data_IF_150607136232
#
_entry.id   IF_150607136232
#
_cell.length_a   1.000
_cell.length_b   1.000
_cell.length_c   1.000
_cell.angle_alpha   90.00
_cell.angle_beta   90.00
_cell.angle_gamma   90.00
#
_symmetry.space_group_name_H-M   'P 1'
#
loop_
_entity.id
_entity.type
_entity.pdbx_description
1 polymer ?
#
# COMPACT_ATOMS: atom_id res chain seq x y z
N UNK A 1 -6.64 23.26 -1.69
CA UNK A 1 -5.82 22.27 -2.36
C UNK A 1 -5.19 22.79 -3.39
N UNK A 2 -6.09 22.46 -4.57
CA UNK A 2 -5.76 22.57 -5.73
C UNK A 2 -4.63 24.16 -6.20
N UNK A 3 -5.18 24.99 -5.54
CA UNK A 3 -4.73 26.64 -5.55
C UNK A 3 -3.53 26.34 -5.08
N UNK A 4 -3.71 25.59 -3.83
CA UNK A 4 -1.98 25.66 -3.24
C UNK A 4 -1.23 24.93 -3.88
N UNK A 5 -1.41 23.59 -4.48
CA UNK A 5 -0.63 22.69 -5.58
C UNK A 5 -0.04 24.15 -6.65
N UNK A 6 -0.63 24.56 -7.10
CA UNK A 6 -0.56 26.00 -8.10
C UNK A 6 0.30 26.93 -7.77
N UNK A 7 0.29 27.37 -6.27
CA UNK A 7 1.24 28.05 -5.86
C UNK A 7 2.57 27.29 -5.69
N UNK A 8 2.58 26.77 -5.33
CA UNK A 8 3.72 25.42 -4.89
C UNK A 8 4.78 25.30 -6.38
N UNK A 9 3.95 24.90 -7.71
CA UNK A 9 4.17 24.56 -8.96
C UNK A 9 5.14 25.80 -9.19
N UNK A 10 4.36 27.03 -9.63
CA UNK A 10 4.87 28.07 -9.42
C UNK A 10 5.66 28.97 -8.79
N UNK A 11 5.62 28.97 -7.78
CA UNK A 11 6.42 29.70 -6.76
C UNK A 11 7.96 29.04 -6.26
N UNK A 12 7.71 27.27 -6.34
CA UNK A 12 8.63 26.39 -5.62
C UNK A 12 9.27 25.40 -6.40
N UNK A 13 8.87 25.84 -7.83
CA UNK A 13 8.98 24.68 -8.83
C UNK A 13 8.58 23.00 -8.77
N UNK A 14 7.47 23.07 -7.94
CA UNK A 14 7.03 21.69 -7.29
C UNK A 14 6.96 20.96 -8.29
N UNK A 15 7.19 19.03 -8.69
CA UNK A 15 6.86 18.42 -9.61
C UNK A 15 5.66 17.04 -9.53
N UNK A 16 6.11 17.08 -8.09
CA UNK A 16 5.36 15.53 -7.13
C UNK A 16 4.92 16.05 -5.96
N UNK A 17 3.76 15.80 -5.81
CA UNK A 17 2.83 15.92 -5.13
C UNK A 17 2.25 13.97 -4.45
N UNK A 18 2.08 14.30 -2.94
CA UNK A 18 1.93 12.83 -2.58
C UNK A 18 0.59 13.36 -1.87
N UNK A 19 -0.75 12.80 -2.08
CA UNK A 19 -2.07 13.03 -0.67
C UNK A 19 -2.00 12.22 -0.14
N UNK A 20 -1.56 12.68 1.16
CA UNK A 20 -1.54 11.82 2.75
C UNK A 20 -2.91 11.82 2.96
N UNK A 21 -3.57 11.92 2.23
CA UNK A 21 -5.35 11.44 3.25
C UNK A 21 -5.01 10.20 3.46
N UNK A 22 -6.10 10.04 4.30
CA UNK A 22 -6.07 8.33 4.71
C UNK A 22 -7.46 7.36 3.40
N UNK A 23 -8.10 8.19 3.22
CA UNK A 23 -9.06 7.59 1.98
C UNK A 23 -9.35 8.92 0.72
N UNK A 24 -8.23 9.24 0.08
CA UNK A 24 -8.41 10.12 -1.23
C UNK A 24 -9.89 9.94 -1.87
N UNK A 25 -10.24 8.88 -2.29
CA UNK A 25 -11.27 8.30 -3.33
C UNK A 25 -12.56 8.36 -2.45
N UNK A 26 -13.01 8.70 -1.14
CA UNK A 26 -14.01 8.60 -0.46
C UNK A 26 -15.27 9.11 -1.02
N UNK A 27 -14.89 10.18 -1.76
CA UNK A 27 -15.85 11.03 -1.97
C UNK A 27 -15.40 11.31 -3.48
N UNK A 28 -16.27 9.97 -4.81
CA UNK A 28 -15.75 10.32 -5.65
C UNK A 28 -15.71 11.75 -6.49
N UNK A 29 -16.88 12.41 -6.14
CA UNK A 29 -17.09 13.83 -6.73
C UNK A 29 -15.83 14.82 -6.34
N UNK A 30 -15.13 14.63 -5.42
CA UNK A 30 -14.24 15.11 -4.27
C UNK A 30 -12.72 15.20 -6.14
N UNK A 31 -12.49 13.79 -5.98
CA UNK A 31 -11.29 13.85 -6.57
C UNK A 31 -11.36 13.99 -8.13
N UNK A 32 -12.68 13.67 -8.57
CA UNK A 32 -13.17 14.28 -9.87
C UNK A 32 -12.76 15.89 -10.12
N UNK A 33 -13.37 16.38 -9.18
CA UNK A 33 -12.93 17.88 -9.22
C UNK A 33 -11.56 18.51 -9.28
N UNK A 34 -10.15 17.63 -8.53
CA UNK A 34 -8.89 17.71 -7.91
C UNK A 34 -8.51 17.74 -9.62
N UNK A 35 -8.88 16.20 -10.41
CA UNK A 35 -8.31 16.10 -11.73
C UNK A 35 -8.55 16.71 -12.51
N UNK A 36 -9.80 17.73 -12.43
CA UNK A 36 -10.32 17.97 -13.39
C UNK A 36 -9.84 19.57 -13.49
N UNK A 37 -9.78 20.28 -12.14
CA UNK A 37 -8.80 21.68 -12.18
C UNK A 37 -7.23 21.35 -12.45
N UNK A 38 -7.03 20.14 -11.90
CA UNK A 38 -5.54 19.99 -12.63
C UNK A 38 -5.14 20.19 -14.06
N UNK A 39 -5.71 19.61 -14.84
CA UNK A 39 -6.22 19.22 -16.15
C UNK A 39 -6.40 20.63 -16.82
N UNK A 40 -7.29 21.53 -16.24
CA UNK A 40 -7.85 22.32 -17.04
C UNK A 40 -6.94 23.83 -16.80
N UNK A 41 -6.05 23.71 -15.43
CA UNK A 41 -5.79 25.10 -15.40
C UNK A 41 -4.09 24.54 -15.87
N UNK A 42 -3.97 23.67 -16.30
CA UNK A 42 -2.69 22.80 -17.50
C UNK A 42 -1.44 22.81 -15.72
N UNK A 43 -1.60 22.29 -14.70
CA UNK A 43 -0.67 22.58 -13.81
C UNK A 43 -0.11 20.87 -14.12
N UNK A 44 1.67 21.25 -14.13
CA UNK A 44 2.17 19.62 -14.55
C UNK A 44 2.92 19.55 -13.37
N UNK A 45 2.63 18.71 -13.02
CA UNK A 45 2.51 17.69 -11.74
C UNK A 45 2.25 16.32 -11.76
N UNK A 46 3.44 15.28 -11.28
CA UNK A 46 2.82 14.19 -11.05
C UNK A 46 2.42 13.82 -10.01
N UNK A 47 1.58 12.87 -9.35
CA UNK A 47 1.04 13.22 -8.04
C UNK A 47 0.95 11.51 -7.57
N UNK A 48 0.88 11.00 -6.38
CA UNK A 48 0.58 9.57 -5.93
C UNK A 48 -0.47 9.83 -4.88
N UNK A 49 -1.14 8.56 -4.59
CA UNK A 49 -1.64 8.29 -2.88
C UNK A 49 -0.99 7.11 -2.29
N UNK A 50 -0.15 7.40 -1.38
CA UNK A 50 0.62 6.22 -0.76
C UNK A 50 0.04 5.61 0.33
N UNK A 51 -0.56 6.56 0.81
CA UNK A 51 -1.67 5.91 2.07
C UNK A 51 -2.81 4.71 2.04
N UNK A 52 -3.08 5.35 0.58
CA UNK A 52 -4.06 4.01 0.66
C UNK A 52 -5.33 4.81 -0.25
N UNK A 53 -6.03 3.60 -1.26
CA UNK A 53 -7.16 4.39 -1.74
C UNK A 53 -8.17 2.88 -1.40
N UNK A 54 -9.55 3.51 -1.50
CA UNK A 54 -10.23 2.59 -1.55
C UNK A 54 -10.93 1.57 -2.77
N UNK A 55 -10.47 0.35 -2.93
CA UNK A 55 -10.79 -0.56 -4.13
C UNK A 55 -12.28 -0.29 -4.84
N UNK A 56 -13.58 0.09 -4.17
CA UNK A 56 -14.47 -0.34 -4.27
C UNK A 56 -15.01 1.14 -5.26
N UNK A 57 -14.59 2.16 -4.90
CA UNK A 57 -14.36 3.06 -5.71
C UNK A 57 -14.08 3.49 -7.02
N UNK A 58 -13.19 2.93 -7.53
CA UNK A 58 -12.69 2.91 -8.08
C UNK A 58 -13.04 2.29 -9.52
N UNK A 59 -13.20 2.83 -10.75
CA UNK A 59 -13.65 2.32 -11.96
C UNK A 59 -12.83 3.06 -12.60
N UNK A 60 -12.42 2.60 -14.34
CA UNK A 60 -12.32 2.51 -15.45
C UNK A 60 -11.95 4.78 -15.70
N UNK A 61 -13.07 4.71 -16.11
CA UNK A 61 -13.06 6.22 -16.18
C UNK A 61 -12.55 7.30 -14.99
N UNK A 62 -12.33 7.13 -13.67
CA UNK A 62 -12.09 7.46 -12.87
C UNK A 62 -10.35 7.61 -12.57
N UNK A 63 -9.91 6.38 -12.88
CA UNK A 63 -8.45 5.95 -13.47
C UNK A 63 -8.24 6.28 -14.62
N UNK A 64 -8.56 6.55 -15.59
CA UNK A 64 -8.56 7.22 -16.94
C UNK A 64 -8.31 8.80 -16.64
N UNK A 65 -9.08 9.56 -15.68
CA UNK A 65 -9.07 11.20 -15.47
C UNK A 65 -8.03 11.18 -14.75
N UNK A 66 -7.69 9.88 -13.23
CA UNK A 66 -6.08 10.21 -12.62
C UNK A 66 -5.31 10.43 -12.93
N UNK A 67 -4.98 9.33 -13.74
CA UNK A 67 -3.82 9.21 -15.01
C UNK A 67 -3.53 10.59 -15.53
N UNK A 68 -4.52 11.19 -16.71
CA UNK A 68 -4.20 12.07 -17.46
C UNK A 68 -4.23 13.64 -16.39
N UNK A 69 -4.40 13.31 -14.71
CA UNK A 69 -3.83 14.71 -13.90
C UNK A 69 -2.85 14.23 -13.36
N UNK A 70 -1.65 13.45 -13.85
CA UNK A 70 -0.60 13.21 -13.59
C UNK A 70 -0.59 12.58 -12.19
N UNK A 71 -1.77 11.20 -12.31
CA UNK A 71 -1.25 10.17 -11.16
C UNK A 71 -0.56 9.11 -11.66
N UNK A 72 0.36 8.82 -11.16
CA UNK A 72 1.34 8.13 -11.22
C UNK A 72 1.89 6.42 -10.37
N UNK A 73 1.13 6.81 -9.15
CA UNK A 73 0.92 5.35 -8.17
C UNK A 73 -0.54 5.44 -7.38
N UNK A 74 -1.31 4.61 -7.16
CA UNK A 74 -2.37 4.30 -6.12
C UNK A 74 -1.61 3.29 -5.03
N UNK A 75 -1.71 3.27 -3.90
CA UNK A 75 -1.63 2.54 -2.74
C UNK A 75 -3.08 1.78 -2.38
N UNK A 76 -3.07 0.40 -2.15
CA UNK A 76 -4.20 -0.54 -1.26
C UNK A 76 -3.93 -0.78 -0.74
N UNK A 77 -5.13 -0.77 0.49
CA UNK A 77 -4.71 -1.09 1.78
C UNK A 77 -5.95 -2.46 1.79
N UNK A 78 -4.88 -3.60 1.67
CA UNK A 78 -5.53 -4.81 0.89
C UNK A 78 -5.72 -6.17 2.72
N UNK A 79 -4.13 -5.78 3.74
CA UNK A 79 -4.59 -6.61 4.87
C UNK A 79 -4.12 -8.04 4.62
N UNK A 80 -5.54 -8.53 4.23
CA UNK A 80 -5.09 -10.03 4.31
C UNK A 80 -5.88 -10.16 2.42
N UNK A 81 -5.23 -11.49 2.11
CA UNK A 81 -5.78 -12.47 0.74
C UNK A 81 -6.14 -13.38 1.02
N UNK A 82 -6.78 -13.79 2.39
CA UNK A 82 -7.54 -14.60 2.71
C UNK A 82 -9.22 -13.62 2.98
N UNK A 83 -10.31 -14.24 2.45
CA UNK A 83 -11.45 -13.13 2.54
C UNK A 83 -11.76 -13.16 3.96
N UNK A 84 -11.82 -14.75 4.76
CA UNK A 84 -12.20 -14.83 5.79
C UNK A 84 -11.79 -14.38 7.50
N UNK A 85 -10.68 -13.74 7.12
CA UNK A 85 -9.82 -13.32 7.77
C UNK A 85 -10.14 -11.47 7.67
N UNK A 86 -10.31 -10.71 6.44
CA UNK A 86 -10.82 -9.38 6.32
C UNK A 86 -12.15 -9.63 6.59
N UNK A 87 -13.33 -10.27 6.73
CA UNK A 87 -14.47 -10.19 7.46
C UNK A 87 -14.32 -10.37 8.64
N UNK A 88 -13.42 -10.93 9.68
CA UNK A 88 -13.24 -11.74 11.10
C UNK A 88 -12.73 -10.24 11.46
N UNK A 89 -11.61 -9.79 10.98
CA UNK A 89 -11.44 -8.24 11.38
C UNK A 89 -11.89 -6.46 10.78
N UNK A 90 -13.43 -6.93 10.41
CA UNK A 90 -14.15 -6.11 10.05
C UNK A 90 -13.77 -5.34 8.66
N UNK A 91 -12.58 -5.65 7.53
CA UNK A 91 -13.03 -5.17 7.07
C UNK A 91 -13.42 -5.44 5.83
N UNK A 92 -14.51 -4.18 5.29
CA UNK A 92 -15.53 -4.18 4.78
C UNK A 92 -14.85 -4.32 3.03
N UNK A 93 -14.39 -5.21 2.47
CA UNK A 93 -13.60 -5.12 1.11
C UNK A 93 -13.80 -6.45 0.55
N UNK A 94 -14.14 -6.43 -0.76
CA UNK A 94 -14.03 -7.81 -1.67
C UNK A 94 -12.57 -7.90 -2.30
N UNK A 95 -12.03 -9.04 -1.81
CA UNK A 95 -10.74 -9.33 -2.79
C UNK A 95 -11.00 -9.80 -4.31
N UNK A 96 -12.01 -9.78 -4.89
CA UNK A 96 -12.29 -9.83 -6.12
C UNK A 96 -12.51 -8.46 -6.66
N UNK A 97 -13.23 -7.45 -6.14
CA UNK A 97 -13.18 -5.70 -6.31
C UNK A 97 -11.77 -5.49 -6.01
N UNK A 98 -10.72 -5.66 -5.18
CA UNK A 98 -9.31 -5.01 -5.32
C UNK A 98 -8.97 -5.65 -5.86
N UNK A 99 -8.57 -7.03 -6.72
CA UNK A 99 -7.95 -7.82 -7.58
C UNK A 99 -8.12 -6.87 -8.91
N UNK A 100 -9.56 -6.62 -9.73
CA UNK A 100 -10.27 -5.90 -10.68
C UNK A 100 -9.68 -4.08 -10.54
N UNK A 101 -9.95 -3.64 -9.34
CA UNK A 101 -9.18 -2.08 -9.19
C UNK A 101 -7.45 -2.26 -9.61
N UNK A 102 -6.71 -3.06 -8.83
CA UNK A 102 -5.50 -3.41 -9.44
C UNK A 102 -5.15 -3.15 -10.95
N UNK A 103 -5.73 -4.58 -11.48
CA UNK A 103 -5.56 -4.65 -13.09
C UNK A 103 -6.27 -3.40 -13.58
N UNK A 104 -7.48 -2.65 -13.67
CA UNK A 104 -7.19 -1.22 -14.38
C UNK A 104 -6.79 -0.45 -13.78
N UNK A 105 -6.05 -0.02 -12.51
CA UNK A 105 -5.29 0.86 -12.41
C UNK A 105 -3.92 0.50 -13.32
N UNK A 106 -3.41 -0.72 -13.30
CA UNK A 106 -2.33 -1.02 -14.09
C UNK A 106 -2.16 -0.77 -15.61
N UNK A 107 -3.94 -1.08 -16.23
CA UNK A 107 -3.82 -0.95 -17.61
C UNK A 107 -3.89 0.76 -17.89
N UNK A 108 -4.77 1.26 -16.41
CA UNK A 108 -4.06 3.24 -16.93
C UNK A 108 -3.14 3.17 -16.89
N UNK A 109 -1.52 2.03 -16.92
CA UNK A 109 -0.99 3.27 -16.51
C UNK A 109 -0.14 3.71 -15.37
N UNK A 110 -0.82 3.43 -13.88
CA UNK A 110 -0.88 3.82 -12.60
C UNK A 110 0.01 2.46 -11.93
N UNK A 111 0.77 3.26 -10.83
CA UNK A 111 2.09 2.00 -10.78
C UNK A 111 1.03 1.67 -9.34
N UNK A 112 1.09 0.47 -9.15
CA UNK A 112 -0.04 -0.06 -7.81
C UNK A 112 0.91 -1.02 -7.14
N UNK A 113 0.75 -0.39 -5.27
CA UNK A 113 1.14 -0.87 -4.32
C UNK A 113 0.04 -1.52 -3.32
N UNK A 114 0.45 -2.89 -2.92
CA UNK A 114 -0.71 -3.47 -2.13
C UNK A 114 0.31 -3.28 -0.69
N UNK A 115 -0.45 -3.18 0.78
CA UNK A 115 0.01 -3.35 1.65
C UNK A 115 -0.87 -4.85 2.29
N UNK A 116 -0.37 -5.43 3.29
CA UNK A 116 -0.41 -6.17 3.70
C UNK A 116 0.11 -6.53 5.19
N UNK A 117 -0.91 -7.05 6.04
CA UNK A 117 -0.36 -7.03 7.70
C UNK A 117 -0.71 -8.86 8.07
N UNK A 118 0.29 -8.94 8.54
CA UNK A 118 0.26 -10.24 9.18
C UNK A 118 0.47 -10.65 10.88
N UNK A 119 -0.16 -11.68 11.38
CA UNK A 119 -0.37 -11.59 12.67
C UNK A 119 -1.80 -11.10 12.88
N UNK A 120 -2.75 -10.91 12.05
CA UNK A 120 -4.59 -10.48 12.41
C UNK A 120 -4.79 -11.53 13.20
N UNK A 121 -5.95 -10.90 13.68
CA UNK A 121 -7.13 -12.25 14.44
C UNK A 121 -7.69 -13.47 13.90
N UNK A 122 -6.79 -14.47 14.13
CA UNK A 122 -7.45 -15.76 13.61
C UNK A 122 -6.41 -16.06 12.41
N UNK A 123 -5.62 -15.77 12.00
CA UNK A 123 -4.66 -15.81 11.01
C UNK A 123 -3.84 -16.90 11.66
N UNK A 124 -3.41 -18.45 10.25
CA UNK A 124 -2.83 -19.23 10.75
C UNK A 124 -1.26 -19.21 9.14
N UNK A 125 -0.79 -19.80 9.69
CA UNK A 125 0.44 -19.72 8.89
C UNK A 125 -0.08 -20.09 6.91
N UNK A 126 -1.46 -20.86 6.60
CA UNK A 126 -2.05 -21.10 5.36
C UNK A 126 -2.40 -19.75 4.71
N UNK A 127 -3.44 -18.70 5.82
CA UNK A 127 -4.04 -17.90 5.75
C UNK A 127 -2.91 -16.42 5.20
N UNK A 128 -1.76 -16.49 6.27
CA UNK A 128 -0.54 -15.86 5.71
C UNK A 128 0.27 -16.33 3.93
N UNK A 129 0.06 -17.70 4.09
CA UNK A 129 0.77 -17.76 2.53
C UNK A 129 -0.33 -17.46 1.70
N UNK A 130 -1.80 -17.35 1.58
CA UNK A 130 -2.84 -17.03 0.45
C UNK A 130 -2.69 -15.66 0.65
N UNK A 131 -2.17 -14.78 1.82
CA UNK A 131 -1.84 -13.45 1.51
C UNK A 131 -0.62 -13.29 0.44
N UNK A 132 -0.01 -14.32 0.47
CA UNK A 132 1.40 -13.70 -0.57
C UNK A 132 0.74 -14.09 -1.81
N UNK A 133 0.18 -15.50 -2.10
CA UNK A 133 -0.59 -15.81 -3.19
C UNK A 133 -1.23 -14.85 -3.79
N UNK A 134 -2.01 -14.40 -3.30
CA UNK A 134 -2.62 -13.16 -3.60
C UNK A 134 -2.38 -11.93 -4.25
N UNK A 135 -0.80 -11.85 -3.75
CA UNK A 135 -0.28 -10.21 -3.70
C UNK A 135 0.47 -10.60 -5.03
N UNK A 136 0.92 -11.99 -5.38
CA UNK A 136 1.61 -12.32 -6.45
C UNK A 136 1.19 -12.34 -7.41
N UNK A 137 -0.59 -13.15 -7.40
CA UNK A 137 -1.18 -12.84 -8.19
C UNK A 137 -2.41 -11.82 -8.62
N UNK A 138 -2.38 -11.20 -8.21
CA UNK A 138 -3.47 -10.04 -8.22
C UNK A 138 -2.53 -8.29 -9.20
N UNK A 139 -1.49 -8.77 -9.75
CA UNK A 139 -0.78 -7.64 -10.72
C UNK A 139 -0.32 -6.18 -10.17
N UNK A 140 -0.28 -7.06 -8.95
CA UNK A 140 1.02 -5.70 -8.47
C UNK A 140 1.47 -5.03 -8.65
N UNK A 141 2.54 -3.84 -8.79
CA UNK A 141 4.02 -3.99 -9.26
C UNK A 141 4.92 -3.73 -8.08
N UNK A 142 3.64 -3.23 -6.85
CA UNK A 142 5.29 -3.42 -5.30
C UNK A 142 3.93 -3.93 -4.19
N UNK A 143 4.29 -4.58 -3.33
CA UNK A 143 4.05 -5.08 -2.35
C UNK A 143 4.35 -4.56 -0.91
N UNK A 144 3.88 -4.07 -0.12
CA UNK A 144 4.28 -3.94 1.85
C UNK A 144 3.77 -4.70 2.16
N UNK A 145 4.41 -5.75 3.05
CA UNK A 145 4.28 -6.55 4.75
C UNK A 145 4.86 -6.73 5.77
N UNK A 146 3.54 -5.94 6.34
CA UNK A 146 3.79 -5.47 7.87
C UNK A 146 3.48 -6.24 8.87
N UNK A 147 4.01 -6.60 10.11
CA UNK A 147 3.41 -7.18 11.21
C UNK A 147 2.49 -6.32 12.04
N UNK A 148 1.36 -6.89 12.30
CA UNK A 148 0.31 -5.88 13.11
C UNK A 148 0.57 -5.44 14.58
N UNK A 149 0.68 -4.15 14.33
CA UNK A 149 0.81 -3.83 15.77
C UNK A 149 -0.85 -3.57 16.39
N UNK A 150 -0.86 -3.82 17.97
CA UNK A 150 -2.43 -3.08 17.94
C UNK A 150 -1.96 -1.84 18.39
N UNK A 151 -3.13 -0.83 18.06
CA UNK A 151 -2.63 0.63 18.92
C UNK A 151 -3.73 1.06 19.52
N UNK A 152 -2.92 1.46 20.51
CA UNK A 152 -3.75 1.83 21.16
C UNK A 152 -5.51 2.55 21.28
N UNK A 153 -6.82 2.44 21.75
CA UNK A 153 -8.12 2.79 21.53
C UNK A 153 -8.53 2.12 20.18
N UNK A 154 -7.68 0.88 19.53
CA UNK A 154 -8.39 -0.13 18.51
C UNK A 154 -8.95 -1.27 19.28
N UNK A 155 -9.67 -1.76 18.98
CA UNK A 155 -10.34 -2.50 19.83
C UNK A 155 -9.44 -4.12 20.28
N UNK A 156 -8.42 -4.25 19.25
CA UNK A 156 -7.85 -5.52 19.66
C UNK A 156 -6.85 -5.22 21.01
N UNK A 157 -6.63 -2.82 20.64
CA UNK A 157 -5.50 -2.81 21.47
C UNK A 157 -5.99 -2.83 23.36
N UNK A 158 -7.61 -2.44 23.24
CA UNK A 158 -8.55 -2.28 24.01
C UNK A 158 -8.51 -3.89 24.60
N UNK A 159 -8.75 -4.79 24.11
CA UNK A 159 -9.16 -6.35 24.18
C UNK A 159 -7.86 -6.97 24.81
N UNK A 160 -6.51 -6.61 24.46
CA UNK A 160 -5.56 -7.11 24.98
C UNK A 160 -4.92 -6.18 26.70
N UNK A 161 -4.92 -4.85 26.67
CA UNK A 161 -5.27 -4.11 27.83
C UNK A 161 -5.34 -4.78 29.01
N UNK A 162 -7.20 -4.79 28.63
CA UNK A 162 -8.03 -5.26 29.60
C UNK A 162 -7.74 -6.89 30.03
N UNK A 163 -6.79 -7.32 29.12
CA UNK A 163 -6.23 -8.79 29.47
C UNK A 163 -5.17 -8.79 30.11
N UNK A 164 -4.40 -7.97 30.71
CA UNK A 164 -3.18 -6.92 31.17
C UNK A 164 -2.07 -7.42 30.65
N UNK A 165 -2.33 -7.03 29.45
CA UNK A 165 -0.69 -6.86 28.13
C UNK A 165 -1.01 -5.34 28.21
N UNK A 166 -0.30 -4.71 28.93
CA UNK A 166 0.00 -3.23 28.96
C UNK A 166 1.50 -2.79 28.50
N UNK A 167 1.92 -3.72 27.19
CA UNK A 167 2.88 -3.44 26.73
C UNK A 167 3.61 -2.21 26.25
N UNK A 168 3.91 -1.13 26.78
CA UNK A 168 4.48 0.24 25.98
C UNK A 168 5.56 -0.49 25.57
N UNK A 169 5.89 -1.19 23.93
CA UNK A 169 7.01 -0.74 23.49
C UNK A 169 7.12 -0.09 22.37
N UNK A 170 8.48 0.04 21.99
CA UNK A 170 8.58 0.85 20.96
C UNK A 170 8.15 0.35 19.73
N UNK A 171 6.92 0.89 18.71
CA UNK A 171 6.32 0.73 17.75
C UNK A 171 7.08 0.50 16.55
N UNK A 172 7.65 -0.77 16.17
CA UNK A 172 7.94 -1.22 14.97
C UNK A 172 7.32 -2.34 14.09
N UNK A 173 7.13 -1.57 12.88
CA UNK A 173 5.90 -2.77 12.15
C UNK A 173 6.77 -3.82 11.95
N UNK A 174 8.08 -4.12 12.06
CA UNK A 174 9.02 -5.14 11.52
C UNK A 174 9.47 -5.82 13.08
N UNK A 175 8.57 -5.90 13.79
CA UNK A 175 8.89 -6.49 15.13
C UNK A 175 7.40 -7.34 15.21
N UNK A 176 7.20 -8.38 16.03
CA UNK A 176 6.31 -8.87 16.82
C UNK A 176 5.70 -8.61 17.78
N UNK A 177 4.89 -7.70 17.99
CA UNK A 177 4.39 -6.96 19.20
C UNK A 177 3.01 -7.71 19.57
N UNK A 178 2.46 -8.68 18.75
CA UNK A 178 1.22 -9.08 19.11
C UNK A 178 1.09 -10.59 18.69
N UNK A 179 1.07 -11.52 18.75
CA UNK A 179 0.99 -12.63 17.86
C UNK A 179 -0.46 -13.73 17.97
N UNK A 180 -1.49 -14.23 17.08
CA UNK A 180 -2.32 -15.17 17.33
C UNK A 180 -1.85 -16.43 17.61
N UNK A 181 -2.67 -16.92 18.86
CA UNK A 181 -2.36 -18.25 19.23
C UNK A 181 -1.92 -19.54 18.16
N UNK A 182 -2.79 -19.16 16.80
CA UNK A 182 -2.60 -19.66 15.55
C UNK A 182 -1.35 -20.29 14.97
N UNK A 183 -0.40 -19.05 15.06
CA UNK A 183 0.86 -18.80 14.43
C UNK A 183 1.88 -18.76 15.90
N UNK A 184 3.12 -19.50 15.17
CA UNK A 184 4.16 -19.35 15.96
C UNK A 184 4.86 -17.81 16.05
N UNK A 185 5.45 -17.23 17.43
CA UNK A 185 6.08 -15.88 16.97
C UNK A 185 7.38 -16.03 16.13
N UNK A 186 7.89 -17.47 16.25
CA UNK A 186 9.16 -17.26 15.03
C UNK A 186 9.18 -17.77 13.68
N UNK A 187 7.94 -17.99 13.30
CA UNK A 187 7.31 -17.70 12.33
C UNK A 187 7.21 -16.77 11.41
N UNK A 188 5.95 -15.58 12.78
CA UNK A 188 5.83 -14.78 12.14
C UNK A 188 6.49 -13.60 11.78
N UNK A 189 7.49 -13.73 12.98
CA UNK A 189 8.60 -12.65 12.93
C UNK A 189 9.36 -12.96 11.42
N UNK A 190 9.66 -14.00 10.74
CA UNK A 190 10.10 -14.44 9.04
C UNK A 190 9.15 -13.92 7.96
N UNK A 191 7.98 -13.64 8.49
CA UNK A 191 7.05 -14.28 7.65
C UNK A 191 6.95 -13.05 6.46
N UNK A 192 6.90 -11.24 6.95
CA UNK A 192 7.05 -10.63 6.19
C UNK A 192 8.43 -10.61 5.31
N UNK A 193 9.62 -11.07 5.64
CA UNK A 193 10.82 -11.35 4.97
C UNK A 193 10.71 -12.56 4.01
N UNK A 194 10.04 -13.36 4.12
CA UNK A 194 9.78 -14.59 3.00
C UNK A 194 8.97 -14.15 2.33
N UNK A 195 7.75 -13.03 2.66
CA UNK A 195 6.96 -13.11 1.68
C UNK A 195 7.62 -11.89 0.87
N UNK A 196 8.40 -10.99 1.05
CA UNK A 196 9.03 -10.19 0.54
C UNK A 196 9.99 -10.53 -0.58
N UNK A 197 10.86 -11.27 -0.47
CA UNK A 197 11.46 -12.44 -1.10
C UNK A 197 10.81 -13.20 -2.10
N UNK A 198 9.71 -13.65 -2.06
CA UNK A 198 8.87 -14.68 -2.82
C UNK A 198 8.38 -13.66 -3.80
N UNK A 199 7.98 -12.09 -3.15
CA UNK A 199 7.26 -11.32 -4.25
C UNK A 199 8.09 -10.82 -4.90
N UNK A 200 9.17 -9.98 -4.49
CA UNK A 200 10.02 -8.90 -5.47
C UNK A 200 11.15 -10.32 -6.65
N UNK A 201 11.93 -11.09 -5.77
CA UNK A 201 12.47 -11.59 -6.95
C UNK A 201 12.67 -12.90 -7.80
N UNK A 202 10.65 -12.83 -8.31
CA UNK A 202 10.55 -13.58 -9.45
C UNK A 202 10.59 -12.65 -10.97
N UNK A 203 11.18 -13.06 -11.96
CA UNK A 203 11.82 -12.21 -13.30
C UNK A 203 10.98 -11.42 -13.29
N UNK A 204 9.52 -11.90 -13.80
CA UNK A 204 8.44 -10.52 -14.41
C UNK A 204 8.86 -9.43 -13.23
N UNK A 205 8.74 -9.64 -11.81
CA UNK A 205 8.63 -8.61 -11.06
C UNK A 205 9.93 -7.72 -11.33
N UNK A 206 11.25 -8.27 -10.81
CA UNK A 206 12.49 -7.62 -11.05
C UNK A 206 12.47 -6.98 -12.61
N UNK A 207 11.99 -7.19 -13.70
CA UNK A 207 11.91 -6.67 -14.92
C UNK A 207 10.88 -5.51 -14.49
N UNK A 208 9.99 -5.42 -14.16
CA UNK A 208 8.95 -4.07 -13.54
C UNK A 208 9.54 -3.71 -12.92
N UNK A 209 10.07 -3.55 -11.75
CA UNK A 209 11.42 -2.61 -11.28
C UNK A 209 12.41 -2.12 -12.08
N UNK A 210 13.04 -2.93 -12.59
CA UNK A 210 13.99 -2.30 -13.53
C UNK A 210 13.72 -0.80 -14.50
N UNK A 211 12.10 -1.27 -15.27
CA UNK A 211 11.66 -0.25 -15.96
C UNK A 211 11.31 0.60 -15.08
N UNK A 212 11.11 0.73 -14.04
CA UNK A 212 10.42 1.85 -12.84
C UNK A 212 11.89 2.90 -12.42
N UNK A 213 13.35 2.22 -12.50
CA UNK A 213 13.81 3.42 -11.88
C UNK A 213 14.35 3.97 -13.57
N UNK A 214 14.91 5.13 -12.75
CA UNK A 214 15.05 6.14 -13.72
C UNK A 214 16.68 6.09 -13.64
N UNK A 215 17.09 6.59 -14.85
CA UNK A 215 18.80 6.80 -14.88
C UNK A 215 19.30 7.51 -13.76
N UNK A 216 18.55 8.55 -13.77
CA UNK A 216 19.00 9.86 -12.41
C UNK A 216 19.20 9.01 -11.11
N UNK A 217 18.24 8.31 -11.08
CA UNK A 217 18.69 7.33 -9.81
C UNK A 217 19.64 5.85 -9.41
N UNK A 218 20.14 5.73 -10.29
CA UNK A 218 21.16 4.70 -10.44
C UNK A 218 21.91 4.71 -9.16
N UNK A 219 22.83 6.02 -9.58
CA UNK A 219 23.86 6.52 -7.99
C UNK A 219 23.02 6.53 -7.33
N UNK A 220 21.99 7.06 -7.01
CA UNK A 220 21.37 6.81 -5.55
C UNK A 220 21.14 5.34 -5.10
N UNK A 221 20.34 4.77 -5.72
CA UNK A 221 20.17 3.40 -5.10
C UNK A 221 21.18 2.17 -4.97
N UNK A 222 22.46 2.20 -6.10
CA UNK A 222 23.76 1.75 -5.50
C UNK A 222 24.02 2.24 -4.51
N UNK A 223 24.54 3.70 -4.27
CA UNK A 223 24.94 4.11 -2.54
C UNK A 223 23.78 3.29 -1.56
N UNK A 224 22.98 3.26 -1.58
CA UNK A 224 22.11 2.69 -0.60
C UNK A 224 22.12 1.17 -0.48
N UNK A 225 22.42 0.53 -1.63
CA UNK A 225 22.59 -0.71 -1.28
C UNK A 225 24.10 -1.27 -0.63
N UNK A 226 25.06 -0.14 -1.17
CA UNK A 226 26.57 -0.10 -0.07
C UNK A 226 26.53 0.07 1.59
N UNK A 227 25.61 1.14 1.29
CA UNK A 227 25.29 1.84 2.97
C UNK A 227 24.38 1.09 3.75
N UNK A 228 23.91 -0.15 2.86
CA UNK A 228 22.46 -0.83 4.22
C UNK A 228 22.94 -2.31 4.20
N UNK A 229 23.98 -2.70 3.12
CA UNK A 229 24.62 -4.16 3.38
C UNK A 229 23.38 -5.16 2.37
N UNK A 230 22.92 -4.91 1.57
CA UNK A 230 21.85 -5.57 1.17
C UNK A 230 22.64 -7.10 0.34
N UNK A 231 23.92 -7.06 0.55
CA UNK A 231 24.30 -8.03 0.33
C UNK A 231 25.22 -9.14 1.07
#
# INVERSE_FOLDING_TARGET
MVGEIEYLVRNFGVREIHFEDDNLTLRRAHVEDICNLIIRRKIDISWAAPNGVRADTLDRGLLELMKRSGCYMLAFGIESGNQEILDRVGKQTDLKIVQRAIVEAGRAGIVTQGFFIFGLPGETEETIAESVRFAKSSGLDRAQFLLLDPLPGSRLGEELAAGGDHRSRPRSYQQVAWCPPTVSPEFLARAPGRAFRSFFFRPRQLYRLVRMIRPAQLKYLVRRIRDFGIF
#
